data_IF_144839620423
#
_entry.id   IF_144839620423
#
_cell.length_a   1.000
_cell.length_b   1.000
_cell.length_c   1.000
_cell.angle_alpha   90.00
_cell.angle_beta   90.00
_cell.angle_gamma   90.00
#
_symmetry.space_group_name_H-M   'P 1'
#
loop_
_entity.id
_entity.type
_entity.pdbx_description
1 polymer ?
#
# COMPACT_ATOMS: atom_id res chain seq x y z
N UNK A 1 28.36 4.43 8.25
CA UNK A 1 26.75 4.48 7.83
C UNK A 1 26.64 3.79 6.44
N UNK A 2 25.20 3.04 6.05
CA UNK A 2 24.92 2.46 5.21
C UNK A 2 24.45 3.38 4.03
N UNK A 3 25.14 3.77 2.82
CA UNK A 3 24.68 4.76 1.94
C UNK A 3 23.37 4.52 1.25
N UNK A 4 22.61 5.59 1.71
CA UNK A 4 21.20 5.38 1.74
C UNK A 4 20.40 5.35 0.11
N UNK A 5 20.68 4.09 -0.82
CA UNK A 5 20.65 3.78 -1.84
C UNK A 5 19.49 4.48 -3.06
N UNK A 6 19.69 5.72 -3.05
CA UNK A 6 19.00 6.78 -3.74
C UNK A 6 18.50 6.57 -5.26
N UNK A 7 19.09 5.59 -5.78
CA UNK A 7 19.00 5.19 -7.07
C UNK A 7 17.40 4.16 -6.67
N UNK A 8 18.00 3.49 -6.08
CA UNK A 8 16.82 2.33 -5.71
C UNK A 8 15.37 3.03 -5.83
N UNK A 9 15.56 3.89 -4.25
CA UNK A 9 13.81 4.90 -4.18
C UNK A 9 13.99 5.82 -5.44
N UNK A 10 14.45 6.54 -6.21
CA UNK A 10 14.17 7.25 -7.20
C UNK A 10 13.03 6.16 -8.07
N UNK A 11 13.97 4.96 -8.77
CA UNK A 11 13.03 3.93 -9.10
C UNK A 11 11.92 3.75 -8.44
N UNK A 12 11.96 3.83 -7.24
CA UNK A 12 10.52 3.27 -6.61
C UNK A 12 9.51 4.59 -6.59
N UNK A 13 10.02 5.56 -6.36
CA UNK A 13 9.44 7.03 -6.59
C UNK A 13 8.59 7.43 -8.08
N UNK A 14 9.20 6.74 -8.85
CA UNK A 14 8.86 6.93 -10.57
C UNK A 14 7.49 5.40 -10.85
N UNK A 15 7.99 4.28 -9.96
CA UNK A 15 6.97 3.58 -9.65
C UNK A 15 5.75 4.21 -9.38
N UNK A 16 5.34 4.75 -8.59
CA UNK A 16 4.29 5.44 -7.44
C UNK A 16 3.98 6.45 -8.68
N UNK A 17 4.73 7.34 -8.85
CA UNK A 17 4.11 8.08 -10.04
C UNK A 17 3.28 7.64 -11.44
N UNK A 18 3.75 6.44 -11.76
CA UNK A 18 3.24 5.96 -13.13
C UNK A 18 1.55 5.17 -12.65
N UNK A 19 1.66 4.94 -11.18
CA UNK A 19 0.34 4.23 -10.52
C UNK A 19 -0.70 5.26 -10.68
N UNK A 20 -0.08 6.48 -9.79
CA UNK A 20 -0.84 7.81 -9.95
C UNK A 20 -1.43 7.65 -10.96
N UNK A 21 -0.50 8.28 -11.89
CA UNK A 21 -0.73 8.77 -13.08
C UNK A 21 -2.41 7.73 -13.94
N UNK A 22 -2.06 6.38 -14.17
CA UNK A 22 -3.08 5.00 -14.31
C UNK A 22 -4.34 5.43 -13.53
N UNK A 23 -4.48 6.10 -12.32
CA UNK A 23 -5.58 5.77 -11.74
C UNK A 23 -6.52 7.15 -12.14
N UNK A 24 -5.38 8.12 -12.25
CA UNK A 24 -6.28 9.48 -12.62
C UNK A 24 -6.22 9.73 -14.23
N UNK A 25 -5.45 9.66 -14.61
CA UNK A 25 -5.30 9.14 -16.26
C UNK A 25 -5.32 8.04 -17.22
N UNK A 26 -5.74 7.28 -17.07
CA UNK A 26 -5.99 5.85 -17.97
C UNK A 26 -5.35 5.95 -19.12
N UNK A 27 -5.84 6.72 -20.00
CA UNK A 27 -5.46 7.08 -21.47
C UNK A 27 -4.16 7.41 -21.06
N UNK A 28 -3.68 8.68 -20.37
CA UNK A 28 -2.38 9.08 -20.99
C UNK A 28 -1.34 8.08 -20.21
N UNK A 29 -1.19 6.87 -19.19
CA UNK A 29 -0.66 5.85 -19.32
C UNK A 29 -1.32 4.45 -19.28
N UNK A 30 -1.72 3.77 -20.02
CA UNK A 30 -2.41 2.18 -19.50
C UNK A 30 -1.33 1.50 -19.30
N UNK A 31 -0.25 1.61 -19.19
CA UNK A 31 0.64 0.59 -18.71
C UNK A 31 1.01 1.18 -17.00
N UNK A 32 0.35 2.12 -16.36
CA UNK A 32 1.56 2.76 -15.46
C UNK A 32 0.98 1.46 -14.09
N UNK A 33 -0.07 0.35 -14.35
CA UNK A 33 -0.52 -0.06 -13.22
C UNK A 33 1.06 -1.52 -12.81
N UNK A 34 1.71 -1.52 -14.46
CA UNK A 34 2.71 -2.27 -13.65
C UNK A 34 4.28 -1.55 -12.66
N UNK A 35 3.82 -0.38 -12.46
CA UNK A 35 4.13 0.64 -11.25
C UNK A 35 4.12 -0.10 -10.02
N UNK A 36 2.97 -1.11 -9.76
CA UNK A 36 2.48 -1.79 -8.53
C UNK A 36 3.92 -2.75 -8.22
N UNK A 37 3.94 -4.00 -9.11
CA UNK A 37 4.87 -4.63 -9.51
C UNK A 37 6.31 -4.43 -9.15
N UNK A 38 6.98 -3.58 -9.99
CA UNK A 38 7.87 -2.95 -10.40
C UNK A 38 8.50 -2.24 -8.74
N UNK A 39 7.58 -1.52 -7.80
CA UNK A 39 7.72 -1.21 -6.31
C UNK A 39 7.96 -2.23 -5.46
N UNK A 40 6.77 -3.29 -5.48
CA UNK A 40 7.40 -4.11 -4.63
C UNK A 40 8.07 -5.36 -5.05
N UNK A 41 8.60 -5.87 -6.48
CA UNK A 41 10.30 -6.04 -6.28
C UNK A 41 11.03 -5.37 -5.61
N UNK A 42 11.18 -4.04 -5.97
CA UNK A 42 12.38 -3.10 -5.14
C UNK A 42 12.29 -3.55 -3.81
N UNK A 43 11.07 -3.81 -3.92
CA UNK A 43 10.75 -2.93 -2.02
C UNK A 43 11.67 -5.01 -1.33
N UNK A 44 11.22 -5.74 -2.04
CA UNK A 44 11.64 -7.28 -1.63
C UNK A 44 12.84 -7.18 -1.96
N UNK A 45 13.39 -6.55 -2.95
CA UNK A 45 15.07 -7.03 -2.59
C UNK A 45 15.75 -6.22 -2.01
N UNK A 46 15.27 -4.66 -1.64
CA UNK A 46 15.70 -3.89 -0.32
C UNK A 46 15.85 -4.10 0.70
N UNK A 47 14.67 -5.63 1.20
CA UNK A 47 14.40 -5.89 2.28
C UNK A 47 15.04 -6.97 2.38
N UNK A 48 15.34 -7.82 1.55
CA UNK A 48 16.27 -8.91 1.28
C UNK A 48 18.03 -8.65 1.70
N UNK A 49 18.32 -7.63 1.32
CA UNK A 49 20.01 -7.17 1.41
C UNK A 49 20.04 -6.75 2.74
N UNK A 50 18.55 -6.37 3.30
CA UNK A 50 18.92 -5.34 4.90
C UNK A 50 18.99 -6.71 5.95
N UNK A 51 18.07 -8.27 5.69
CA UNK A 51 17.61 -8.82 6.34
C UNK A 51 19.23 -9.94 6.66
N UNK A 52 19.98 -10.17 4.91
CA UNK A 52 20.76 -10.67 4.59
C UNK A 52 22.16 -10.33 5.58
N UNK A 53 22.59 -9.11 6.08
CA UNK A 53 23.59 -8.61 7.02
C UNK A 53 23.16 -9.08 8.34
N UNK A 54 22.27 -10.05 8.94
CA UNK A 54 21.71 -10.16 10.05
C UNK A 54 21.93 -11.45 10.19
N UNK A 55 21.84 -12.06 11.37
CA UNK A 55 21.70 -13.33 11.88
C UNK A 55 20.51 -13.58 11.89
N UNK A 56 20.66 -14.92 11.28
CA UNK A 56 18.94 -16.01 10.59
C UNK A 56 18.46 -16.25 11.78
N UNK A 57 17.52 -15.20 12.44
CA UNK A 57 17.08 -15.79 13.84
C UNK A 57 15.14 -15.18 14.24
N UNK A 58 14.30 -15.57 14.61
CA UNK A 58 13.29 -15.48 14.45
C UNK A 58 13.40 -14.18 15.04
N UNK A 59 13.97 -13.33 16.42
CA UNK A 59 14.22 -11.89 16.80
C UNK A 59 14.37 -11.06 15.99
N UNK A 60 15.16 -11.44 15.25
CA UNK A 60 16.19 -10.14 13.75
C UNK A 60 14.68 -9.55 13.02
N UNK A 61 13.96 -10.97 12.61
CA UNK A 61 12.60 -10.74 11.93
C UNK A 61 11.50 -9.63 12.95
N UNK A 62 11.65 -10.27 13.95
CA UNK A 62 10.14 -9.51 14.61
C UNK A 62 11.05 -8.14 15.10
N UNK A 63 11.79 -8.08 15.35
CA UNK A 63 12.77 -6.65 15.16
C UNK A 63 12.62 -6.01 13.55
N UNK A 64 12.74 -6.32 13.03
CA UNK A 64 12.65 -5.79 11.71
C UNK A 64 10.96 -5.24 11.53
N UNK A 65 10.18 -6.46 11.00
CA UNK A 65 8.74 -6.14 11.51
C UNK A 65 8.11 -5.05 11.95
N UNK A 66 7.96 -5.03 13.21
CA UNK A 66 8.19 -4.10 14.13
C UNK A 66 8.79 -2.76 14.07
N UNK A 67 10.07 -2.47 13.90
CA UNK A 67 10.12 -1.20 13.18
C UNK A 67 9.43 -0.60 12.01
N UNK A 68 9.35 -1.23 11.05
CA UNK A 68 8.30 -1.01 10.14
C UNK A 68 6.75 -1.06 10.92
N UNK A 69 6.67 -1.40 11.41
CA UNK A 69 5.12 -1.54 11.91
C UNK A 69 4.82 0.08 12.96
N UNK A 70 5.62 0.36 13.44
CA UNK A 70 6.25 1.59 14.41
C UNK A 70 6.27 3.36 13.30
N UNK A 71 7.20 2.80 12.06
CA UNK A 71 7.15 3.50 11.08
C UNK A 71 5.77 3.90 10.51
N UNK A 72 5.08 2.98 10.03
CA UNK A 72 3.81 2.95 8.50
C UNK A 72 2.48 2.98 9.76
N UNK A 73 2.33 2.26 10.79
CA UNK A 73 1.25 2.22 11.51
C UNK A 73 0.40 3.35 11.86
N UNK A 74 1.42 4.07 12.70
CA UNK A 74 0.75 5.70 12.73
C UNK A 74 0.28 6.52 11.61
N UNK A 75 0.50 6.49 10.53
CA UNK A 75 0.07 7.22 9.71
C UNK A 75 -1.01 6.71 8.96
N UNK A 76 -0.93 5.23 8.91
CA UNK A 76 -2.07 4.21 7.78
C UNK A 76 -3.31 4.61 8.83
N UNK A 77 -3.00 4.68 10.45
CA UNK A 77 -4.22 4.93 11.53
C UNK A 77 -4.99 6.32 11.39
N UNK A 78 -3.85 7.18 11.52
CA UNK A 78 -4.46 8.65 11.37
C UNK A 78 -5.47 8.81 9.88
N UNK A 79 -4.69 8.60 8.76
CA UNK A 79 -5.70 8.30 7.30
C UNK A 79 -7.23 7.85 7.59
N UNK A 80 -7.01 6.56 8.07
CA UNK A 80 -8.13 5.53 8.68
C UNK A 80 -8.87 6.31 9.07
N UNK A 81 -8.87 7.26 10.43
CA UNK A 81 -9.64 7.87 10.79
C UNK A 81 -10.35 8.60 10.77
N UNK A 82 -9.23 9.75 9.98
CA UNK A 82 -9.56 10.98 8.94
C UNK A 82 -11.20 10.52 7.87
N UNK A 83 -10.52 9.21 7.17
CA UNK A 83 -11.48 8.87 6.20
C UNK A 83 -12.42 8.20 6.77
N UNK A 84 -12.70 7.78 7.98
CA UNK A 84 -14.03 7.33 8.90
C UNK A 84 -14.58 8.34 9.33
N UNK A 85 -14.15 9.27 9.60
CA UNK A 85 -14.70 10.54 10.12
C UNK A 85 -15.39 10.98 8.99
N UNK A 86 -14.98 11.23 8.02
CA UNK A 86 -15.24 12.29 6.91
C UNK A 86 -16.54 11.43 6.08
N UNK A 87 -16.38 10.19 6.18
CA UNK A 87 -17.52 9.42 5.46
C UNK A 87 -18.99 9.44 6.50
N UNK A 88 -18.56 9.12 7.82
CA UNK A 88 -19.71 9.52 8.56
C UNK A 88 -20.73 10.59 8.55
N UNK A 89 -20.13 11.63 7.89
CA UNK A 89 -20.68 13.08 7.71
C UNK A 89 -22.01 12.93 6.25
N UNK A 90 -21.82 11.87 5.51
CA UNK A 90 -22.75 11.58 4.34
C UNK A 90 -24.00 11.25 5.04
N UNK A 91 -24.81 11.67 4.37
CA UNK A 91 -26.47 11.54 4.52
C UNK A 91 -26.96 9.95 4.01
N UNK A 92 -26.12 9.67 3.28
CA UNK A 92 -26.80 7.93 2.48
C UNK A 92 -25.68 6.62 3.47
N UNK A 93 -26.88 6.13 4.51
CA UNK A 93 -26.70 5.70 5.53
C UNK A 93 -25.92 3.79 4.37
N UNK A 94 -26.02 3.49 3.45
CA UNK A 94 -25.34 2.99 2.30
C UNK A 94 -24.58 2.84 2.56
N UNK A 95 -24.08 4.14 1.65
CA UNK A 95 -22.17 4.58 1.90
C UNK A 95 -21.32 4.81 3.35
N UNK A 96 -22.23 5.25 4.20
CA UNK A 96 -21.37 5.21 5.57
C UNK A 96 -21.10 3.82 5.73
N UNK A 97 -22.16 2.99 6.16
CA UNK A 97 -21.99 1.23 6.06
C UNK A 97 -20.51 1.13 5.07
N UNK A 98 -20.77 1.40 3.85
CA UNK A 98 -19.95 0.37 3.26
C UNK A 98 -18.34 0.89 3.65
N UNK A 99 -17.86 2.61 3.82
CA UNK A 99 -16.79 3.21 4.37
C UNK A 99 -16.43 2.38 5.34
N UNK A 100 -17.08 2.31 6.38
CA UNK A 100 -16.81 2.16 7.62
C UNK A 100 -16.36 0.43 7.75
N UNK A 101 -16.95 0.11 6.99
CA UNK A 101 -16.90 -1.30 6.73
C UNK A 101 -15.32 -1.65 5.86
N UNK A 102 -14.71 -0.59 5.20
CA UNK A 102 -13.93 -0.80 4.67
C UNK A 102 -12.57 -0.41 5.26
N UNK A 103 -12.85 0.90 6.10
CA UNK A 103 -11.94 1.00 6.87
C UNK A 103 -11.42 0.26 8.33
N UNK A 104 -12.66 -0.50 8.72
CA UNK A 104 -12.35 -1.26 9.29
C UNK A 104 -11.32 -2.59 8.96
N UNK A 105 -11.47 -2.95 7.65
CA UNK A 105 -10.75 -3.46 6.98
C UNK A 105 -9.32 -3.44 7.07
N UNK A 106 -8.93 -1.67 6.80
CA UNK A 106 -8.24 -1.19 6.39
C UNK A 106 -7.03 -1.36 7.14
N UNK A 107 -7.71 -1.06 8.72
CA UNK A 107 -7.06 -1.00 10.28
C UNK A 107 -6.38 -2.61 9.97
N UNK A 108 -7.18 -3.89 10.16
CA UNK A 108 -6.15 -4.47 9.81
C UNK A 108 -5.70 -5.83 8.36
N UNK A 109 -4.91 -4.25 7.81
CA UNK A 109 -4.60 -4.50 6.65
C UNK A 109 -4.81 -5.57 5.62
N UNK A 110 -6.69 -6.05 5.48
CA UNK A 110 -7.28 -6.77 5.34
C UNK A 110 -8.44 -6.30 3.81
N UNK A 111 -7.92 -5.35 3.57
CA UNK A 111 -9.17 -4.71 2.38
C UNK A 111 -8.59 -5.28 0.98
N UNK A 112 -7.11 -6.60 1.11
CA UNK A 112 -7.53 -7.42 -0.22
C UNK A 112 -7.58 -8.75 -0.17
N UNK A 113 -8.71 -9.01 0.96
CA UNK A 113 -9.00 -10.12 1.60
C UNK A 113 -10.09 -10.26 1.27
N UNK A 114 -10.83 -9.51 0.74
CA UNK A 114 -12.45 -9.28 0.48
C UNK A 114 -12.96 -8.72 -0.26
N UNK A 115 -12.09 -8.61 -1.29
CA UNK A 115 -12.20 -8.01 -2.98
C UNK A 115 -13.26 -9.20 -3.46
N UNK A 116 -14.42 -9.26 -2.96
CA UNK A 116 -15.48 -10.34 -3.84
C UNK A 116 -16.91 -9.70 -4.27
N UNK A 117 -16.82 -8.51 -3.88
CA UNK A 117 -18.01 -8.14 -3.99
C UNK A 117 -18.16 -6.61 -4.67
N UNK A 118 -18.62 -6.66 -5.99
CA UNK A 118 -18.64 -5.50 -7.28
C UNK A 118 -17.82 -4.39 -7.54
N UNK A 119 -17.68 -4.86 -8.78
CA UNK A 119 -17.18 -4.23 -9.92
C UNK A 119 -15.50 -3.23 -9.90
N UNK A 120 -14.35 -4.17 -8.77
CA UNK A 120 -12.85 -3.52 -8.40
C UNK A 120 -12.24 -4.49 -8.82
N UNK A 121 -12.27 -5.43 -9.79
CA UNK A 121 -11.14 -6.35 -9.94
C UNK A 121 -9.88 -5.74 -10.97
N UNK A 122 -9.02 -5.30 -10.29
CA UNK A 122 -7.90 -4.47 -11.23
C UNK A 122 -7.37 -5.51 -12.92
N UNK A 123 -7.84 -6.04 -12.52
CA UNK A 123 -7.88 -7.04 -14.24
C UNK A 123 -9.07 -7.04 -15.10
N UNK A 124 -10.16 -6.30 -14.57
CA UNK A 124 -11.34 -6.24 -15.55
C UNK A 124 -10.85 -4.55 -15.89
N UNK A 125 -10.40 -4.03 -15.39
CA UNK A 125 -10.38 -2.66 -15.78
C UNK A 125 -9.27 -2.42 -16.92
N UNK A 126 -8.46 -3.59 -17.71
CA UNK A 126 -7.32 -3.69 -18.34
C UNK A 126 -7.53 -4.42 -19.61
N UNK A 127 -8.76 -5.08 -19.26
CA UNK A 127 -9.40 -6.35 -20.53
C UNK A 127 -10.37 -5.40 -21.42
#
# INVERSE_FOLDING_TARGET
MSAKRLDIQGVRAWAVIAVVIFHFFPSLLPWGYLGVDVFFVLSGFLISLVLERKTCCAATYLDFYFKRFKRIFPLALMITLINAYVISRNEEAKLVKRGLRSALYALFFATNYNVRDEGEDYFEAVR
#
